data_IF_420428796200
#
_entry.id   IF_420428796200
#
_cell.length_a   1.000
_cell.length_b   1.000
_cell.length_c   1.000
_cell.angle_alpha   90.00
_cell.angle_beta   90.00
_cell.angle_gamma   90.00
#
_symmetry.space_group_name_H-M   'P 1'
#
loop_
_entity.id
_entity.type
_entity.pdbx_description
1 polymer ?
#
# COMPACT_ATOMS: atom_id res chain seq x y z
N UNK A 1 -19.01 52.30 -19.12
CA UNK A 1 -18.10 51.66 -18.11
C UNK A 1 -19.08 50.06 -18.19
N UNK A 2 -18.35 48.91 -18.87
CA UNK A 2 -18.94 47.95 -18.68
C UNK A 2 -18.10 46.78 -17.69
N UNK A 3 -18.70 46.18 -16.83
CA UNK A 3 -18.57 45.29 -15.80
C UNK A 3 -18.47 44.10 -15.87
N UNK A 4 -16.79 43.66 -15.82
CA UNK A 4 -16.46 42.36 -15.90
C UNK A 4 -16.74 41.63 -14.83
N UNK A 5 -17.63 40.53 -14.88
CA UNK A 5 -17.70 39.40 -13.79
C UNK A 5 -16.82 38.62 -13.94
N UNK A 6 -15.76 37.68 -13.20
CA UNK A 6 -15.17 36.74 -13.48
C UNK A 6 -15.58 35.83 -12.54
N UNK A 7 -16.11 34.85 -13.29
CA UNK A 7 -16.56 33.35 -13.03
C UNK A 7 -15.77 32.37 -12.46
N UNK A 8 -15.17 32.30 -11.45
CA UNK A 8 -13.93 31.36 -10.73
C UNK A 8 -14.58 30.26 -10.70
N UNK A 9 -14.18 29.22 -11.55
CA UNK A 9 -14.31 27.68 -11.77
C UNK A 9 -13.26 27.39 -10.83
N UNK A 10 -14.33 26.77 -9.79
CA UNK A 10 -13.50 25.54 -8.62
C UNK A 10 -13.80 24.48 -9.30
N UNK A 11 -12.49 23.95 -9.63
CA UNK A 11 -12.42 22.54 -9.89
C UNK A 11 -12.28 21.19 -8.93
N UNK A 12 -12.87 21.26 -8.12
CA UNK A 12 -13.15 20.54 -7.40
C UNK A 12 -12.38 19.21 -7.39
N UNK A 13 -11.38 18.02 -7.19
CA UNK A 13 -10.64 17.23 -7.64
C UNK A 13 -11.67 16.17 -6.49
N UNK A 14 -12.09 15.42 -6.95
CA UNK A 14 -12.84 14.37 -6.98
C UNK A 14 -11.86 12.94 -6.22
N UNK A 15 -12.02 13.04 -5.23
CA UNK A 15 -11.47 12.11 -4.67
C UNK A 15 -11.91 10.67 -4.21
N UNK A 16 -12.24 9.70 -5.19
CA UNK A 16 -12.83 8.58 -5.25
C UNK A 16 -12.42 8.00 -3.93
N UNK A 17 -12.93 7.83 -2.81
CA UNK A 17 -12.40 6.61 -1.80
C UNK A 17 -12.31 5.24 -3.03
N UNK A 18 -11.15 4.78 -2.26
CA UNK A 18 -10.79 3.52 -2.54
C UNK A 18 -10.88 2.55 -1.62
N UNK A 19 -12.13 2.45 -2.01
CA UNK A 19 -12.70 0.79 -1.03
C UNK A 19 -11.70 0.12 -0.36
N UNK A 20 -11.31 -0.04 0.96
CA UNK A 20 -10.37 -0.85 1.84
C UNK A 20 -10.37 -2.54 0.75
N UNK A 21 -9.73 -2.76 -0.15
CA UNK A 21 -9.49 -3.92 -0.47
C UNK A 21 -8.60 -4.70 0.60
N UNK A 22 -9.14 -6.08 0.49
CA UNK A 22 -8.56 -7.38 1.16
C UNK A 22 -7.98 -7.74 0.06
N UNK A 23 -7.02 -8.53 -0.16
CA UNK A 23 -6.58 -9.53 -1.40
C UNK A 23 -5.29 -10.13 -0.89
N UNK A 24 -5.24 -11.43 -1.79
CA UNK A 24 -4.20 -11.94 -1.74
C UNK A 24 -3.17 -11.93 -2.33
N UNK A 25 -1.81 -11.78 -1.36
CA UNK A 25 -0.33 -11.49 -1.98
C UNK A 25 0.57 -12.42 -2.19
N UNK A 26 1.91 -12.35 -2.65
CA UNK A 26 2.59 -13.01 -2.91
C UNK A 26 3.73 -12.34 -1.73
N UNK A 27 3.54 -13.04 -0.23
CA UNK A 27 4.71 -12.60 0.83
C UNK A 27 6.38 -12.44 -0.12
N UNK A 28 6.57 -11.55 -0.16
CA UNK A 28 8.31 -11.54 -0.47
C UNK A 28 9.25 -12.51 0.65
N UNK A 29 9.92 -13.41 -0.22
CA UNK A 29 10.57 -14.08 1.01
C UNK A 29 11.74 -13.44 2.11
N UNK A 30 11.49 -14.06 3.09
CA UNK A 30 12.22 -13.54 4.62
C UNK A 30 11.54 -12.56 5.22
N UNK A 31 9.97 -12.54 4.97
CA UNK A 31 9.10 -11.45 5.72
C UNK A 31 8.47 -12.68 6.78
N UNK A 32 8.94 -12.45 8.46
CA UNK A 32 8.32 -13.07 9.34
C UNK A 32 8.40 -14.81 8.79
N UNK A 33 8.94 -15.70 8.29
CA UNK A 33 9.06 -17.02 8.15
C UNK A 33 7.71 -17.52 8.62
N UNK A 34 7.09 -18.45 8.28
CA UNK A 34 6.42 -19.90 9.20
C UNK A 34 5.75 -18.84 10.47
N UNK A 35 4.96 -19.76 11.21
CA UNK A 35 4.82 -19.51 12.76
C UNK A 35 5.60 -18.65 13.39
N UNK A 36 5.50 -17.70 14.03
CA UNK A 36 6.36 -16.86 14.85
C UNK A 36 5.56 -17.03 16.77
N UNK A 37 6.82 -16.78 17.29
CA UNK A 37 6.18 -17.03 18.86
C UNK A 37 7.20 -16.23 20.01
N UNK A 38 6.45 -15.68 20.83
CA UNK A 38 6.99 -14.75 21.11
C UNK A 38 6.60 -13.88 22.70
N UNK A 39 6.70 -12.52 23.20
CA UNK A 39 5.65 -12.14 23.73
C UNK A 39 4.70 -11.18 23.31
N UNK A 40 3.27 -11.29 23.93
CA UNK A 40 2.40 -10.04 23.27
C UNK A 40 2.20 -9.20 24.24
N UNK A 41 2.79 -8.06 24.11
CA UNK A 41 2.28 -6.77 25.37
C UNK A 41 1.02 -6.29 24.45
N UNK A 42 1.05 -4.94 25.01
CA UNK A 42 -0.16 -3.75 24.56
C UNK A 42 0.07 -2.54 24.93
N UNK A 43 -0.29 -1.93 23.79
CA UNK A 43 -0.88 -0.30 23.63
C UNK A 43 -2.00 0.42 23.38
N UNK A 44 -1.98 1.58 23.63
CA UNK A 44 -3.36 2.65 23.47
C UNK A 44 -2.61 3.23 21.89
N UNK A 45 -3.59 3.61 20.99
CA UNK A 45 -2.87 4.53 20.03
C UNK A 45 -2.41 5.91 20.28
N UNK A 46 -3.37 6.42 21.07
CA UNK A 46 -2.22 7.98 21.29
C UNK A 46 -2.44 8.16 23.09
N UNK A 47 -1.34 7.82 23.42
CA UNK A 47 -0.95 7.71 24.60
C UNK A 47 0.62 7.72 25.11
N UNK A 48 0.67 9.34 25.34
CA UNK A 48 2.28 9.30 25.88
C UNK A 48 3.01 8.19 26.91
N UNK A 49 2.19 7.40 27.78
CA UNK A 49 2.97 6.35 28.81
C UNK A 49 3.33 5.16 27.74
N UNK A 50 2.72 5.19 26.37
CA UNK A 50 2.74 3.62 25.34
C UNK A 50 3.97 4.75 24.66
N UNK A 51 4.81 5.76 24.58
CA UNK A 51 5.08 6.34 23.46
C UNK A 51 4.69 6.66 21.77
N UNK A 52 3.09 6.69 22.19
CA UNK A 52 2.10 7.12 21.05
C UNK A 52 1.42 8.14 20.73
N UNK A 53 1.21 8.71 19.77
CA UNK A 53 0.70 9.98 19.50
C UNK A 53 -0.78 9.80 18.94
N UNK A 54 -1.22 9.03 18.68
CA UNK A 54 -2.34 9.01 17.23
C UNK A 54 -1.75 8.95 15.64
N UNK A 55 -0.81 9.08 15.72
CA UNK A 55 -0.52 8.81 14.09
C UNK A 55 0.51 7.37 14.39
N UNK A 56 0.51 6.42 13.07
CA UNK A 56 1.14 5.21 12.96
C UNK A 56 2.30 5.07 12.25
N UNK A 57 3.28 4.39 12.63
CA UNK A 57 4.45 4.14 12.15
C UNK A 57 4.05 3.93 10.61
N UNK A 58 3.34 3.40 10.32
CA UNK A 58 2.81 3.16 8.72
C UNK A 58 2.46 4.61 8.19
N UNK A 59 2.07 5.54 8.66
CA UNK A 59 1.77 7.33 7.98
C UNK A 59 0.45 6.94 8.19
N UNK A 60 -0.68 6.55 8.54
CA UNK A 60 -2.05 6.70 8.51
C UNK A 60 -2.21 6.95 10.48
N UNK A 61 -4.01 7.89 10.64
CA UNK A 61 -4.13 7.79 12.04
C UNK A 61 -4.84 6.67 12.37
N UNK A 62 -4.24 6.05 13.61
CA UNK A 62 -5.01 4.82 13.66
C UNK A 62 -6.00 4.97 15.20
N UNK A 63 -6.47 3.68 16.08
CA UNK A 63 -7.35 4.51 17.11
C UNK A 63 -7.01 2.62 17.78
N UNK A 64 -7.54 2.55 19.02
CA UNK A 64 -7.35 1.98 19.96
C UNK A 64 -7.86 0.73 19.38
N UNK A 65 -9.36 1.43 18.62
CA UNK A 65 -10.56 -0.48 18.26
C UNK A 65 -9.98 -0.94 16.68
N UNK A 66 -8.98 -0.32 16.19
CA UNK A 66 -8.16 -0.95 14.93
C UNK A 66 -7.71 -1.99 15.13
N UNK A 67 -7.76 -2.96 14.87
CA UNK A 67 -6.88 -4.53 14.14
C UNK A 67 -5.62 -4.66 14.26
N UNK A 68 -4.88 -4.08 14.85
CA UNK A 68 -3.69 -3.33 14.63
C UNK A 68 -2.16 -4.17 15.47
N UNK A 69 -1.47 -4.73 15.05
CA UNK A 69 -0.07 -4.95 15.93
C UNK A 69 1.22 -3.98 15.09
N UNK A 70 2.10 -4.22 16.13
CA UNK A 70 3.49 -3.78 15.71
C UNK A 70 4.85 -5.29 16.25
N UNK A 71 4.99 -5.56 15.31
CA UNK A 71 6.03 -6.39 15.01
C UNK A 71 7.32 -5.24 15.65
N UNK A 72 8.73 -6.03 15.94
CA UNK A 72 10.38 -5.33 16.42
C UNK A 72 10.45 -4.30 14.77
N UNK A 73 10.62 -2.81 15.22
CA UNK A 73 11.07 -2.40 14.31
C UNK A 73 12.21 -2.32 13.73
N UNK A 74 13.25 -3.41 14.11
CA UNK A 74 14.74 -3.91 14.17
C UNK A 74 14.30 -4.88 12.66
N UNK A 75 13.62 -5.32 13.00
CA UNK A 75 12.86 -6.61 12.31
C UNK A 75 12.42 -6.19 10.54
N UNK A 76 11.66 -4.75 10.98
CA UNK A 76 11.01 -4.68 9.96
C UNK A 76 12.06 -3.42 9.18
N UNK A 77 13.38 -3.46 9.23
CA UNK A 77 14.33 -2.76 9.12
C UNK A 77 15.12 -1.82 9.57
N UNK A 78 14.31 -0.96 10.74
CA UNK A 78 15.14 -0.03 11.41
C UNK A 78 14.79 1.35 11.33
N UNK A 79 14.40 1.54 9.83
CA UNK A 79 14.16 3.13 9.63
C UNK A 79 12.83 3.78 10.36
N UNK A 80 12.40 5.17 11.21
CA UNK A 80 11.58 6.12 11.54
C UNK A 80 11.63 7.10 9.74
N UNK A 81 10.25 7.78 10.04
CA UNK A 81 10.43 9.18 9.75
C UNK A 81 11.49 10.11 10.31
N UNK A 82 11.67 9.75 11.18
CA UNK A 82 13.11 11.26 12.24
C UNK A 82 14.31 10.43 11.42
N UNK A 83 14.69 9.26 11.72
CA UNK A 83 16.03 8.62 11.32
C UNK A 83 16.46 8.88 9.94
N UNK A 84 15.55 7.95 9.09
CA UNK A 84 15.63 7.81 7.55
C UNK A 84 14.15 8.00 6.67
N UNK A 85 14.07 8.90 6.04
CA UNK A 85 12.56 8.93 5.44
C UNK A 85 12.32 7.96 4.37
N UNK A 86 13.47 7.76 3.74
CA UNK A 86 13.31 7.06 2.36
C UNK A 86 13.65 5.52 2.86
N UNK A 87 14.22 5.36 3.54
CA UNK A 87 14.36 3.68 4.00
C UNK A 87 13.02 3.82 4.91
N UNK A 88 12.69 4.70 5.19
CA UNK A 88 10.84 4.23 6.09
C UNK A 88 9.97 4.20 5.34
N UNK A 89 9.72 4.99 4.17
CA UNK A 89 8.92 4.94 3.07
C UNK A 89 9.32 3.52 2.52
N UNK A 90 10.17 3.11 2.30
CA UNK A 90 10.83 1.81 1.60
C UNK A 90 9.80 0.41 2.56
N UNK A 91 10.01 0.55 4.02
CA UNK A 91 10.28 -0.34 4.60
C UNK A 91 8.50 -0.37 5.06
N UNK A 92 7.98 0.82 5.05
CA UNK A 92 6.42 0.90 5.27
C UNK A 92 5.56 0.27 4.70
N UNK A 93 6.06 0.23 3.29
CA UNK A 93 5.58 0.23 2.09
C UNK A 93 5.40 -1.74 1.90
N UNK A 94 6.22 -2.13 2.43
CA UNK A 94 6.80 -3.65 2.55
C UNK A 94 6.08 -4.17 3.40
N UNK A 95 5.88 -3.90 4.41
CA UNK A 95 5.02 -4.56 5.96
C UNK A 95 3.76 -3.92 6.39
N UNK A 96 3.49 -2.34 6.11
CA UNK A 96 2.26 -2.18 6.81
C UNK A 96 0.87 -3.01 6.04
N UNK A 97 0.02 -2.96 6.41
CA UNK A 97 -1.63 -3.94 5.67
C UNK A 97 -1.30 -5.19 5.81
N UNK A 98 -0.13 -5.69 6.20
CA UNK A 98 0.21 -7.07 5.62
C UNK A 98 -0.56 -7.95 6.96
N UNK A 99 -1.70 -9.03 6.51
CA UNK A 99 -2.54 -9.64 7.61
C UNK A 99 -1.80 -10.56 8.21
N UNK A 100 -1.68 -10.83 9.64
CA UNK A 100 -1.34 -12.09 10.50
C UNK A 100 -2.73 -12.25 11.35
N UNK A 101 -2.85 -14.11 11.40
CA UNK A 101 -3.70 -14.56 12.88
C UNK A 101 -2.12 -14.65 14.09
N UNK A 102 -3.53 -14.22 15.04
CA UNK A 102 -2.50 -13.87 16.41
C UNK A 102 -3.30 -14.62 17.07
N UNK A 103 -2.75 -14.83 17.62
CA UNK A 103 -3.33 -16.35 18.99
C UNK A 103 -2.62 -16.52 20.59
N UNK A 104 -3.92 -16.10 21.22
CA UNK A 104 -2.95 -16.17 22.71
C UNK A 104 -3.66 -17.80 23.01
N UNK A 105 -2.12 -18.39 23.00
CA UNK A 105 -2.23 -19.81 23.44
C UNK A 105 -2.88 -20.33 25.01
N UNK A 106 -2.88 -19.29 26.08
CA UNK A 106 -3.66 -19.20 26.86
C UNK A 106 -5.05 -19.20 27.10
N UNK A 107 -5.84 -18.52 26.19
CA UNK A 107 -7.25 -18.63 26.19
C UNK A 107 -8.10 -19.44 25.06
N UNK A 108 -6.76 -20.02 24.07
CA UNK A 108 -6.94 -20.12 22.78
C UNK A 108 -7.83 -19.67 21.56
N UNK A 109 -7.61 -18.22 22.09
CA UNK A 109 -8.76 -17.06 21.38
C UNK A 109 -7.30 -16.42 20.04
N UNK A 110 -8.01 -16.62 19.03
CA UNK A 110 -7.46 -15.58 17.89
C UNK A 110 -7.96 -14.40 16.96
N UNK A 111 -7.19 -13.94 16.63
CA UNK A 111 -7.85 -12.95 15.45
C UNK A 111 -6.91 -12.19 14.38
N UNK A 112 -7.50 -11.52 13.37
CA UNK A 112 -6.77 -11.53 12.35
C UNK A 112 -6.74 -9.75 12.76
N UNK A 113 -5.30 -9.92 12.68
CA UNK A 113 -4.62 -8.57 12.86
C UNK A 113 -3.52 -8.18 11.51
N UNK A 114 -3.02 -6.76 11.60
CA UNK A 114 -2.44 -6.25 10.33
C UNK A 114 -1.52 -5.83 11.07
N UNK A 115 0.25 -5.71 10.32
CA UNK A 115 0.96 -4.69 10.68
C UNK A 115 0.46 -3.29 10.35
N UNK A 116 0.61 -2.41 11.78
CA UNK A 116 0.44 -1.00 11.24
C UNK A 116 1.12 -0.26 11.85
N UNK A 117 1.87 -0.72 12.88
CA UNK A 117 2.83 0.48 13.59
C UNK A 117 4.15 -0.71 13.87
N UNK A 118 5.19 0.34 14.56
CA UNK A 118 6.39 -0.99 14.82
C UNK A 118 6.55 -0.48 16.22
N UNK A 119 7.21 -1.72 17.04
CA UNK A 119 7.25 -2.11 18.02
C UNK A 119 9.08 -1.41 18.71
N UNK A 120 9.33 -0.49 19.29
CA UNK A 120 10.47 0.05 19.97
C UNK A 120 11.62 -1.12 20.30
N UNK A 121 12.33 -1.58 20.08
CA UNK A 121 13.64 -2.83 20.45
C UNK A 121 14.34 -2.46 21.34
N UNK A 122 14.17 -1.59 22.41
CA UNK A 122 14.40 -1.09 23.86
C UNK A 122 13.26 -2.34 24.33
N UNK A 123 12.08 -2.31 24.21
CA UNK A 123 10.93 -3.47 24.70
C UNK A 123 10.74 -4.57 24.19
N UNK A 124 11.27 -5.26 23.35
CA UNK A 124 11.24 -6.23 22.55
C UNK A 124 12.37 -6.81 23.19
N UNK A 125 12.04 -8.45 23.75
CA UNK A 125 12.15 -9.27 24.64
C UNK A 125 12.63 -10.61 24.26
N UNK A 126 11.88 -10.82 23.20
CA UNK A 126 12.61 -11.65 21.96
C UNK A 126 12.07 -11.09 20.75
N UNK A 127 12.82 -11.35 19.49
CA UNK A 127 12.28 -11.51 18.19
C UNK A 127 11.27 -11.56 17.24
N UNK A 128 10.54 -12.19 17.83
CA UNK A 128 9.08 -12.74 17.30
C UNK A 128 8.25 -11.66 18.40
N UNK A 129 8.65 -10.77 19.66
CA UNK A 129 7.83 -10.51 20.11
C UNK A 129 6.83 -8.92 19.71
N UNK A 130 5.55 -9.08 20.37
CA UNK A 130 4.56 -8.42 19.45
C UNK A 130 4.03 -7.07 20.25
N UNK A 131 3.75 -6.12 19.89
CA UNK A 131 2.82 -5.21 20.69
C UNK A 131 1.27 -4.92 19.80
N UNK A 132 0.74 -5.19 20.98
CA UNK A 132 -1.00 -5.75 20.22
C UNK A 132 -1.51 -4.42 20.80
N UNK A 133 -2.57 -3.64 19.78
CA UNK A 133 -3.45 -2.76 20.09
C UNK A 133 -4.36 -3.02 21.45
N UNK A 134 -4.97 -2.37 21.73
CA UNK A 134 -5.08 -2.46 23.58
C UNK A 134 -6.55 -2.94 23.09
N UNK A 135 -7.68 -2.85 22.13
CA UNK A 135 -9.29 -3.47 21.95
C UNK A 135 -8.76 -5.13 21.29
N UNK A 136 -7.72 -5.13 20.38
CA UNK A 136 -7.68 -6.12 19.98
C UNK A 136 -6.66 -7.55 20.94
N UNK A 137 -5.90 -6.75 21.83
CA UNK A 137 -5.43 -7.68 22.75
C UNK A 137 -6.59 -7.55 23.94
N UNK A 138 -7.20 -6.96 24.52
CA UNK A 138 -8.28 -7.21 25.26
C UNK A 138 -9.61 -8.07 24.60
N UNK A 139 -9.95 -8.72 23.07
CA UNK A 139 -10.38 -9.22 22.36
C UNK A 139 -10.19 -11.20 22.80
N UNK A 140 -8.76 -11.05 22.69
CA UNK A 140 -7.39 -12.10 22.68
C UNK A 140 -7.26 -12.95 23.87
N UNK A 141 -6.87 -11.90 24.86
CA UNK A 141 -6.65 -12.01 26.42
C UNK A 141 -7.63 -11.64 27.23
N UNK A 142 -8.00 -10.81 27.27
CA UNK A 142 -8.88 -9.74 28.30
C UNK A 142 -8.16 -8.59 28.94
N UNK A 143 -8.71 -7.76 28.89
CA UNK A 143 -8.19 -6.45 29.77
C UNK A 143 -7.28 -6.17 31.10
N UNK A 144 -6.23 -5.51 30.61
CA UNK A 144 -5.11 -5.79 31.19
C UNK A 144 -4.95 -4.88 32.27
N UNK A 145 -6.07 -3.77 32.38
CA UNK A 145 -6.46 -2.95 33.64
C UNK A 145 -5.61 -2.24 33.84
N UNK A 146 -4.45 -1.72 32.61
CA UNK A 146 -3.53 -0.67 33.00
C UNK A 146 -2.05 -1.34 33.40
N UNK A 147 -2.16 -2.51 33.77
CA UNK A 147 -0.99 -3.33 34.06
C UNK A 147 -0.04 -3.98 32.84
N UNK A 148 0.93 -2.99 32.68
CA UNK A 148 2.11 -3.33 31.73
C UNK A 148 2.99 -5.06 31.93
N UNK A 149 2.77 -5.23 33.10
CA UNK A 149 3.28 -6.70 32.85
C UNK A 149 2.18 -7.86 32.88
N UNK A 150 0.87 -7.48 32.38
CA UNK A 150 -0.28 -8.24 32.05
C UNK A 150 -0.06 -8.62 30.36
N UNK A 151 0.94 -9.60 30.36
CA UNK A 151 1.31 -9.83 29.19
C UNK A 151 1.29 -11.02 28.33
N UNK A 152 0.69 -11.24 27.27
CA UNK A 152 0.52 -12.84 26.44
C UNK A 152 2.07 -13.71 26.42
N UNK A 153 1.94 -14.82 27.55
CA UNK A 153 3.69 -15.66 26.92
C UNK A 153 3.09 -16.53 26.06
N UNK A 154 4.36 -16.29 25.10
CA UNK A 154 4.50 -17.38 23.96
C UNK A 154 2.92 -17.22 22.66
N UNK A 155 2.74 -16.14 22.78
CA UNK A 155 1.61 -15.15 21.73
C UNK A 155 2.19 -15.83 20.20
N UNK A 156 1.48 -16.30 19.56
CA UNK A 156 1.57 -17.23 18.50
C UNK A 156 1.11 -16.18 17.25
N UNK A 157 1.90 -16.04 16.62
CA UNK A 157 1.52 -15.07 15.26
C UNK A 157 1.91 -15.41 13.47
N UNK A 158 1.55 -15.68 12.50
CA UNK A 158 1.64 -16.08 11.68
C UNK A 158 1.26 -15.00 10.20
N UNK A 159 1.74 -14.87 9.36
CA UNK A 159 1.27 -13.81 8.18
C UNK A 159 0.15 -14.36 7.19
N UNK A 160 -0.98 -14.22 7.23
CA UNK A 160 -1.73 -14.71 6.41
C UNK A 160 -1.54 -14.89 4.56
N UNK A 161 -0.61 -14.03 4.32
CA UNK A 161 -0.69 -13.93 2.58
C UNK A 161 -1.82 -13.39 2.33
N UNK A 162 -1.99 -12.43 3.67
CA UNK A 162 -3.47 -11.24 2.53
C UNK A 162 -2.65 -9.85 2.93
N UNK A 163 -2.84 -8.96 2.27
CA UNK A 163 -2.95 -7.24 2.79
C UNK A 163 -4.59 -6.78 2.98
N UNK A 164 -4.41 -5.76 3.61
CA UNK A 164 -5.65 -5.19 3.87
C UNK A 164 -5.22 -3.03 3.66
N UNK A 165 -5.64 -2.78 2.62
CA UNK A 165 -5.39 -1.42 1.95
C UNK A 165 -5.90 -0.18 2.72
N UNK A 166 -6.71 -0.65 3.59
CA UNK A 166 -6.74 0.26 4.79
C UNK A 166 -5.57 0.85 6.04
N UNK A 167 -4.59 -0.03 6.20
CA UNK A 167 -3.71 -0.25 7.00
C UNK A 167 -2.36 0.00 6.34
N UNK A 168 -2.51 -0.18 5.02
CA UNK A 168 -1.56 0.16 4.34
C UNK A 168 -0.69 1.48 4.40
N UNK A 169 0.40 1.36 4.11
CA UNK A 169 0.98 2.73 4.16
C UNK A 169 0.91 3.48 3.07
N UNK A 170 1.02 5.17 2.38
CA UNK A 170 1.40 5.80 1.11
C UNK A 170 1.97 5.20 0.22
N UNK A 171 1.59 5.05 -0.89
CA UNK A 171 2.25 4.73 -2.19
C UNK A 171 2.59 2.61 -1.87
N UNK A 172 1.98 2.49 -1.30
CA UNK A 172 2.24 0.60 -1.19
C UNK A 172 1.81 0.02 -1.99
N UNK A 173 2.11 -1.17 -2.59
CA UNK A 173 1.53 -1.77 -3.60
C UNK A 173 2.00 -3.28 -3.57
N UNK A 174 1.71 -4.24 -3.38
CA UNK A 174 1.97 -5.38 -3.60
C UNK A 174 1.44 -6.75 -4.56
N UNK A 175 2.36 -7.54 -5.04
CA UNK A 175 1.81 -8.19 -6.11
C UNK A 175 0.75 -9.41 -5.88
N UNK A 176 -0.25 -8.90 -6.62
CA UNK A 176 -1.29 -9.82 -6.48
C UNK A 176 -1.01 -11.11 -6.87
N UNK A 177 -1.08 -12.11 -5.93
CA UNK A 177 -1.00 -13.63 -5.81
C UNK A 177 -2.15 -13.96 -7.30
N UNK A 178 -1.61 -14.22 -8.25
CA UNK A 178 -2.40 -15.14 -9.35
C UNK A 178 -3.38 -15.78 -9.04
N UNK A 179 -4.45 -16.16 -8.14
CA UNK A 179 -5.40 -16.68 -8.02
C UNK A 179 -5.67 -17.80 -8.75
N UNK A 180 -4.98 -19.46 -8.62
CA UNK A 180 -5.22 -20.35 -9.44
C UNK A 180 -6.78 -20.69 -9.28
N UNK A 181 -7.76 -20.42 -9.94
CA UNK A 181 -9.09 -20.93 -9.19
C UNK A 181 -8.85 -22.15 -9.47
N UNK A 182 -9.63 -22.93 -8.40
CA UNK A 182 -9.97 -24.31 -8.55
C UNK A 182 -11.38 -24.63 -9.05
N UNK A 183 -11.50 -25.08 -10.32
CA UNK A 183 -12.65 -26.17 -10.57
C UNK A 183 -13.68 -25.40 -11.93
N UNK A 184 -13.20 -26.66 -12.87
CA UNK A 184 -13.87 -26.85 -13.85
C UNK A 184 -13.59 -27.39 -15.18
N UNK A 185 -12.82 -28.83 -15.03
CA UNK A 185 -12.42 -29.34 -16.30
C UNK A 185 -13.04 -28.71 -17.91
N UNK A 186 -12.22 -28.21 -19.26
CA UNK A 186 -12.48 -28.40 -20.00
C UNK A 186 -11.28 -27.82 -20.86
N UNK A 187 -10.86 -29.31 -21.74
CA UNK A 187 -10.00 -28.91 -22.66
C UNK A 187 -9.80 -27.83 -23.65
N UNK A 188 -8.27 -26.99 -23.93
CA UNK A 188 -8.25 -26.17 -25.45
C UNK A 188 -6.88 -25.63 -24.91
N UNK A 189 -6.31 -26.54 -26.08
CA UNK A 189 -5.07 -25.97 -26.77
C UNK A 189 -5.25 -24.76 -27.24
N UNK A 190 -4.52 -23.72 -26.91
CA UNK A 190 -4.73 -22.43 -27.62
C UNK A 190 -3.93 -21.36 -26.77
N UNK A 191 -2.44 -20.92 -27.59
CA UNK A 191 -1.67 -19.79 -26.92
C UNK A 191 -2.40 -18.68 -28.08
N UNK A 192 -2.61 -17.52 -27.27
CA UNK A 192 -3.96 -16.93 -27.50
C UNK A 192 -2.22 -15.58 -26.92
N UNK A 193 -2.20 -14.64 -28.25
CA UNK A 193 -1.25 -13.39 -28.48
C UNK A 193 -2.16 -12.46 -27.41
N UNK A 194 -3.04 -12.35 -26.83
CA UNK A 194 -3.72 -11.46 -26.20
C UNK A 194 -3.72 -11.26 -24.49
N UNK A 195 -2.81 -11.79 -24.00
CA UNK A 195 -2.56 -11.71 -22.92
C UNK A 195 -1.36 -11.10 -22.20
N UNK A 196 0.13 -10.86 -23.23
CA UNK A 196 1.00 -10.32 -23.04
C UNK A 196 0.58 -8.53 -23.19
N UNK A 197 0.04 -8.46 -23.94
CA UNK A 197 -0.67 -6.58 -24.49
C UNK A 197 -1.46 -6.36 -23.39
N UNK A 198 -2.46 -7.38 -22.43
CA UNK A 198 -3.22 -6.46 -21.59
C UNK A 198 -1.94 -6.21 -20.40
N UNK A 199 -1.21 -6.74 -20.38
CA UNK A 199 -0.59 -6.67 -19.03
C UNK A 199 0.64 -5.33 -19.40
N UNK A 200 1.32 -5.12 -20.69
CA UNK A 200 1.95 -4.18 -21.26
C UNK A 200 0.94 -2.59 -20.76
N UNK A 201 -0.26 -2.71 -21.02
CA UNK A 201 -1.21 -1.23 -21.31
C UNK A 201 -1.09 -0.99 -19.51
N UNK A 202 -1.47 -2.16 -18.77
CA UNK A 202 -1.58 -1.94 -17.21
C UNK A 202 -0.42 -1.43 -16.61
N UNK A 203 0.84 -1.56 -16.86
CA UNK A 203 2.07 -1.33 -16.36
C UNK A 203 2.53 -0.12 -16.66
N UNK A 204 2.02 0.30 -18.08
CA UNK A 204 2.58 1.47 -18.70
C UNK A 204 1.26 2.63 -18.19
N UNK A 205 0.15 2.34 -18.33
CA UNK A 205 -1.08 3.09 -17.44
C UNK A 205 -0.31 3.81 -15.85
N UNK A 206 0.86 2.67 -15.09
CA UNK A 206 0.48 2.92 -13.67
C UNK A 206 2.13 3.83 -13.75
N UNK A 207 3.08 3.45 -14.62
CA UNK A 207 4.15 4.39 -15.06
C UNK A 207 3.80 5.94 -15.19
N UNK A 208 2.78 6.06 -15.81
CA UNK A 208 2.48 7.42 -16.22
C UNK A 208 1.87 8.02 -15.48
N UNK A 209 0.90 7.61 -14.81
CA UNK A 209 0.51 7.74 -13.21
C UNK A 209 1.65 8.40 -12.18
N UNK A 210 2.45 7.26 -12.19
CA UNK A 210 3.33 7.67 -11.04
C UNK A 210 3.86 9.28 -11.30
N UNK A 211 4.51 9.08 -13.26
CA UNK A 211 5.09 10.21 -13.73
C UNK A 211 4.52 11.42 -13.50
N UNK A 212 2.98 11.53 -13.50
CA UNK A 212 2.29 12.82 -13.19
C UNK A 212 2.16 13.18 -11.80
N UNK A 213 2.29 12.47 -11.16
CA UNK A 213 2.36 13.22 -9.45
C UNK A 213 3.74 13.41 -9.03
N UNK A 214 4.75 12.27 -9.43
CA UNK A 214 6.22 13.31 -9.34
C UNK A 214 6.33 14.22 -10.21
N UNK A 215 5.49 14.85 -11.33
CA UNK A 215 6.06 15.79 -11.74
C UNK A 215 4.85 17.24 -11.05
N UNK A 216 3.64 16.99 -10.14
CA UNK A 216 2.91 17.50 -9.24
C UNK A 216 3.43 17.67 -7.94
N UNK A 217 4.38 17.03 -7.45
CA UNK A 217 4.85 17.27 -6.44
C UNK A 217 6.62 17.95 -6.88
N UNK A 218 7.05 18.03 -7.53
CA UNK A 218 8.39 18.95 -8.42
C UNK A 218 7.53 20.26 -8.10
N UNK A 219 6.62 20.55 -8.77
CA UNK A 219 5.90 22.16 -9.08
C UNK A 219 5.96 22.38 -7.85
N UNK A 220 5.60 21.88 -6.83
CA UNK A 220 5.13 22.34 -5.22
C UNK A 220 6.79 23.17 -4.70
N UNK A 221 7.55 22.80 -4.82
CA UNK A 221 8.74 23.09 -4.77
C UNK A 221 9.62 24.21 -4.91
N UNK A 222 9.10 24.66 -6.21
CA UNK A 222 9.95 25.28 -7.19
C UNK A 222 10.01 27.14 -6.67
N UNK A 223 11.40 27.70 -6.09
CA UNK A 223 11.08 28.84 -5.79
C UNK A 223 11.16 29.95 -6.24
N UNK A 224 10.59 30.05 -7.63
CA UNK A 224 10.23 30.98 -8.66
C UNK A 224 9.47 30.63 -9.94
N UNK A 225 8.22 31.64 -9.87
CA UNK A 225 6.62 31.31 -10.68
C UNK A 225 6.81 31.53 -12.08
N UNK A 226 7.70 32.26 -12.30
CA UNK A 226 7.85 32.75 -14.04
C UNK A 226 8.57 31.61 -14.69
N UNK A 227 9.76 31.10 -14.71
CA UNK A 227 10.46 30.41 -15.06
C UNK A 227 9.36 28.42 -15.22
N UNK A 228 8.69 28.20 -14.65
CA UNK A 228 7.99 26.99 -14.09
C UNK A 228 6.25 26.79 -14.98
N UNK A 229 5.41 27.98 -15.07
CA UNK A 229 4.99 27.46 -16.61
C UNK A 229 4.97 27.18 -17.57
N UNK A 230 5.92 27.77 -17.97
CA UNK A 230 6.49 27.18 -19.64
C UNK A 230 7.00 25.77 -19.82
N UNK A 231 7.74 25.59 -19.23
CA UNK A 231 8.43 24.40 -18.99
C UNK A 231 7.41 22.59 -18.58
N UNK A 232 6.68 23.30 -17.67
CA UNK A 232 5.38 22.60 -17.22
C UNK A 232 3.89 22.32 -18.19
N UNK A 233 3.50 23.19 -18.63
CA UNK A 233 2.95 23.20 -19.86
C UNK A 233 3.05 22.26 -21.07
N UNK A 234 4.39 22.62 -21.33
CA UNK A 234 4.89 21.74 -22.24
C UNK A 234 5.24 20.08 -22.07
N UNK A 235 5.37 20.06 -20.61
CA UNK A 235 5.69 18.52 -20.44
C UNK A 235 4.25 17.89 -20.44
N UNK A 236 2.78 18.57 -19.94
CA UNK A 236 1.56 18.09 -19.67
C UNK A 236 1.05 18.31 -21.06
N UNK A 237 1.04 19.01 -21.88
CA UNK A 237 0.88 18.61 -22.80
C UNK A 237 1.39 17.39 -24.01
N UNK A 238 2.87 17.28 -23.96
CA UNK A 238 3.85 15.85 -23.98
C UNK A 238 3.13 14.44 -23.46
N UNK A 239 2.76 14.73 -22.49
CA UNK A 239 1.88 13.62 -21.14
C UNK A 239 0.54 13.64 -21.60
N UNK A 240 -0.06 14.54 -22.10
CA UNK A 240 -1.60 14.48 -22.31
C UNK A 240 -1.50 13.45 -23.39
N UNK A 241 -0.89 14.31 -24.05
CA UNK A 241 -0.89 13.59 -25.57
C UNK A 241 -0.29 12.04 -26.21
N UNK A 242 0.64 11.38 -25.04
CA UNK A 242 0.99 10.08 -25.12
C UNK A 242 -0.05 9.36 -24.21
N UNK A 243 -1.06 9.95 -23.66
CA UNK A 243 -2.10 9.61 -22.82
C UNK A 243 -3.20 9.37 -24.01
N UNK A 244 -3.37 10.12 -24.75
CA UNK A 244 -4.93 9.76 -25.59
C UNK A 244 -4.18 8.77 -26.83
N UNK A 245 -3.08 8.92 -27.15
CA UNK A 245 -2.62 7.91 -27.65
C UNK A 245 -2.69 6.47 -27.38
N UNK A 246 -1.81 6.62 -26.26
CA UNK A 246 -2.04 5.09 -25.56
C UNK A 246 -3.55 4.74 -25.04
N UNK A 247 -4.99 5.29 -25.01
CA UNK A 247 -6.17 5.27 -24.84
C UNK A 247 -6.77 4.06 -26.11
N UNK A 248 -6.07 5.55 -27.95
CA UNK A 248 -6.40 4.64 -28.64
C UNK A 248 -6.23 3.17 -29.38
N UNK A 249 -4.65 3.46 -28.75
CA UNK A 249 -4.11 2.03 -29.18
C UNK A 249 -4.38 0.95 -28.25
N UNK A 250 -5.11 1.50 -26.99
CA UNK A 250 -5.29 0.08 -25.80
C UNK A 250 -6.98 0.17 -26.43
N UNK A 251 -7.96 1.02 -26.55
CA UNK A 251 -9.44 1.08 -27.38
C UNK A 251 -9.63 -0.15 -28.70
N UNK A 252 -8.43 0.82 -29.76
CA UNK A 252 -8.50 -0.48 -31.12
C UNK A 252 -8.28 -1.91 -30.65
N UNK A 253 -7.48 -2.08 -29.51
CA UNK A 253 -6.92 -3.67 -28.96
C UNK A 253 -8.21 -4.21 -28.59
N UNK A 254 -9.38 -3.55 -28.06
CA UNK A 254 -10.41 -4.40 -27.31
C UNK A 254 -11.80 -4.24 -28.06
N UNK A 255 -12.00 -3.86 -29.20
CA UNK A 255 -12.96 -4.20 -30.77
C UNK A 255 -12.17 -5.34 -31.07
N UNK A 256 -12.67 -6.39 -31.01
CA UNK A 256 -11.70 -7.59 -31.81
C UNK A 256 -12.05 -7.92 -33.07
N UNK A 257 -11.91 -7.07 -34.18
CA UNK A 257 -12.06 -7.37 -35.58
C UNK A 257 -10.05 -7.51 -35.79
N UNK A 258 -9.38 -8.92 -36.09
CA UNK A 258 -8.18 -8.73 -36.68
C UNK A 258 -7.97 -8.75 -37.40
N UNK A 259 -6.66 -7.56 -37.97
CA UNK A 259 -6.21 -7.12 -38.95
C UNK A 259 -4.47 -7.44 -38.93
N UNK A 260 -4.18 -7.65 -40.33
CA UNK A 260 -3.24 -8.23 -40.74
C UNK A 260 -2.18 -7.42 -40.85
N UNK A 261 -1.08 -7.74 -40.53
CA UNK A 261 0.37 -6.94 -40.66
C UNK A 261 0.81 -6.93 -42.21
N UNK A 262 0.25 -5.87 -42.47
CA UNK A 262 1.02 -4.81 -43.58
C UNK A 262 0.97 -3.29 -43.26
N UNK A 263 1.59 -2.52 -42.70
CA UNK A 263 2.38 -1.08 -43.20
C UNK A 263 2.73 -0.45 -41.67
N UNK A 264 4.17 -1.08 -41.32
CA UNK A 264 4.87 -0.61 -40.83
C UNK A 264 6.40 -0.10 -41.65
N UNK A 265 6.04 0.39 -42.58
CA UNK A 265 6.97 1.53 -43.10
C UNK A 265 6.88 2.85 -43.08
N UNK A 266 5.85 3.53 -42.99
CA UNK A 266 5.70 4.95 -43.77
C UNK A 266 5.69 6.04 -42.13
N UNK A 267 6.64 5.82 -41.09
CA UNK A 267 7.09 6.68 -40.52
C UNK A 267 8.79 6.68 -39.95
N UNK A 268 9.43 7.14 -40.64
CA UNK A 268 10.70 7.12 -40.65
C UNK A 268 11.34 8.32 -41.48
N UNK A 269 10.43 9.48 -41.27
CA UNK A 269 11.03 10.76 -41.92
C UNK A 269 9.66 12.09 -41.57
N UNK A 270 9.33 12.31 -40.43
CA UNK A 270 9.31 13.69 -40.66
C UNK A 270 9.37 14.44 -39.08
#
# INVERSE_FOLDING_TARGET
MPSLFSLIMMAGAITTPVAADIYNTNLPSGFFPGAQSGIGSWYRASTSQDSTNGQSWCGYKYYNSDPVFAPSLKAMGGATWGSNPDAWRQQTRKYCGLEAKVTDPTTGKSQLMYIGDSFDDAWVRTPASIDIMIDAYSNIHGNPNGDKNNVIKGVQWELTGRVNTKFAAPGASWPVKSDGSSGGDGSGSGSSPGGLVRMACVVTKLAIGDAKDGLVALALFARSPLTVSVGIAKLEKVVWGLHNRLDSICEFTYNGTGFEFDRLEEIRTS
#
